data_IF_756268608428
#
_entry.id   IF_756268608428
#
_cell.length_a   1.000
_cell.length_b   1.000
_cell.length_c   1.000
_cell.angle_alpha   90.00
_cell.angle_beta   90.00
_cell.angle_gamma   90.00
#
_symmetry.space_group_name_H-M   'P 1'
#
loop_
_entity.id
_entity.type
_entity.pdbx_description
1 polymer ?
#
# COMPACT_ATOMS: atom_id res chain seq x y z
N UNK A 1 16.45 -4.10 -5.61
CA UNK A 1 15.37 -3.12 -6.77
C UNK A 1 14.80 -1.88 -6.09
N UNK A 2 15.17 -0.83 -7.10
CA UNK A 2 14.43 0.40 -6.83
C UNK A 2 13.31 0.58 -7.12
N UNK A 3 12.67 0.98 -5.91
CA UNK A 3 11.19 1.53 -5.77
C UNK A 3 10.98 2.97 -5.84
N UNK A 4 10.30 3.56 -6.67
CA UNK A 4 9.82 5.25 -6.26
C UNK A 4 8.47 5.64 -7.49
N UNK A 5 7.94 6.45 -6.53
CA UNK A 5 7.05 7.01 -7.16
C UNK A 5 7.34 8.08 -8.41
N UNK A 6 8.40 8.66 -8.35
CA UNK A 6 8.88 8.91 -9.97
C UNK A 6 8.74 8.60 -11.00
N UNK A 7 8.37 8.78 -12.52
CA UNK A 7 8.14 8.10 -13.45
C UNK A 7 9.33 7.95 -14.32
N UNK A 8 10.83 8.12 -13.90
CA UNK A 8 11.87 8.20 -14.04
C UNK A 8 12.91 8.00 -13.24
N UNK A 9 13.84 7.47 -13.68
CA UNK A 9 15.11 6.84 -12.02
C UNK A 9 16.15 7.95 -13.05
N UNK A 10 16.56 9.40 -12.47
CA UNK A 10 17.93 9.52 -12.91
C UNK A 10 19.14 8.85 -13.38
N UNK A 11 19.59 9.23 -14.33
CA UNK A 11 21.25 8.22 -14.69
C UNK A 11 20.45 7.00 -14.80
N UNK A 12 19.63 6.84 -15.04
CA UNK A 12 19.19 5.18 -15.28
C UNK A 12 17.91 5.02 -16.30
N UNK A 13 18.24 5.17 -17.85
CA UNK A 13 16.76 4.92 -18.51
C UNK A 13 16.39 3.57 -18.85
N UNK A 14 14.89 3.77 -19.01
CA UNK A 14 13.93 2.69 -19.17
C UNK A 14 14.55 1.60 -20.39
N UNK A 15 15.17 0.70 -20.60
CA UNK A 15 15.43 -0.59 -21.44
C UNK A 15 14.13 -0.76 -22.09
N UNK A 16 13.26 -1.29 -21.05
CA UNK A 16 12.14 -1.96 -21.08
C UNK A 16 11.27 -2.38 -20.74
N UNK A 17 9.98 -1.75 -21.07
CA UNK A 17 8.94 -1.71 -19.89
C UNK A 17 8.16 -3.68 -20.02
N UNK A 18 8.13 -4.09 -18.54
CA UNK A 18 7.90 -5.17 -18.85
C UNK A 18 6.29 -5.34 -18.13
N UNK A 19 5.37 -4.21 -17.52
CA UNK A 19 4.09 -4.55 -17.75
C UNK A 19 4.09 -3.82 -16.09
N UNK A 20 2.59 -3.65 -16.35
CA UNK A 20 1.99 -2.76 -14.60
C UNK A 20 2.03 -3.54 -13.53
N UNK A 21 2.09 -3.42 -12.65
CA UNK A 21 1.60 -4.54 -11.43
C UNK A 21 1.02 -3.65 -10.34
N UNK A 22 0.60 -4.34 -9.81
CA UNK A 22 -0.37 -3.81 -8.44
C UNK A 22 -0.55 -4.72 -7.41
N UNK A 23 -1.00 -4.47 -6.19
CA UNK A 23 -0.82 -4.93 -5.05
C UNK A 23 -2.07 -4.25 -3.91
N UNK A 24 -2.24 -5.24 -3.30
CA UNK A 24 -3.23 -4.04 -2.10
C UNK A 24 -3.25 -5.05 -1.15
N UNK A 25 -3.69 -4.23 0.26
CA UNK A 25 -3.76 -4.77 1.76
C UNK A 25 -5.00 -4.54 2.28
N UNK A 26 -5.77 -5.70 2.41
CA UNK A 26 -7.01 -5.52 3.13
C UNK A 26 -7.27 -5.88 4.88
N UNK A 27 -7.47 -4.17 5.29
CA UNK A 27 -7.61 -4.68 6.60
C UNK A 27 -8.98 -5.31 7.25
N UNK A 28 -8.80 -6.65 8.27
CA UNK A 28 -9.99 -7.11 8.63
C UNK A 28 -10.98 -5.93 9.10
N UNK A 29 -12.05 -6.19 8.82
CA UNK A 29 -13.27 -5.17 9.62
C UNK A 29 -13.62 -5.23 11.50
N UNK A 30 -12.48 -6.32 11.85
CA UNK A 30 -12.77 -6.68 13.33
C UNK A 30 -11.14 -5.58 13.67
N UNK A 31 -10.06 -5.75 13.19
CA UNK A 31 -9.08 -4.81 13.57
C UNK A 31 -9.56 -3.26 13.35
N UNK A 32 -10.20 -2.85 11.71
CA UNK A 32 -10.94 -1.56 11.94
C UNK A 32 -12.26 -1.40 12.57
N UNK A 33 -12.75 -2.40 13.27
CA UNK A 33 -13.50 -1.40 14.38
C UNK A 33 -12.85 -1.48 15.75
N UNK A 34 -11.35 -2.03 16.26
CA UNK A 34 -10.82 -1.71 17.05
C UNK A 34 -10.38 -0.21 17.16
N UNK A 35 -9.71 0.37 15.96
CA UNK A 35 -9.02 1.38 15.42
C UNK A 35 -10.02 2.40 15.57
N UNK A 36 -11.36 2.22 15.50
CA UNK A 36 -12.33 3.68 15.50
C UNK A 36 -12.53 3.72 16.60
N UNK A 37 -13.01 2.33 17.75
CA UNK A 37 -12.63 2.39 18.97
C UNK A 37 -11.60 3.13 19.92
N UNK A 38 -10.95 3.19 19.27
CA UNK A 38 -9.51 3.94 19.86
C UNK A 38 -9.10 4.80 19.56
N UNK A 39 -9.81 5.67 17.89
CA UNK A 39 -9.73 7.14 18.21
C UNK A 39 -10.94 7.97 18.66
N UNK A 40 -11.69 7.39 19.58
CA UNK A 40 -12.93 7.90 19.77
C UNK A 40 -12.55 8.81 21.35
N UNK A 41 -11.30 7.76 22.13
CA UNK A 41 -10.66 8.01 23.25
C UNK A 41 -9.43 9.20 23.19
N UNK A 42 -9.38 9.45 21.78
CA UNK A 42 -8.70 10.36 21.68
C UNK A 42 -8.57 11.81 21.24
N UNK A 43 -8.50 13.04 21.95
CA UNK A 43 -9.22 14.38 21.64
C UNK A 43 -7.60 14.61 21.11
N UNK A 44 -7.77 14.96 19.69
CA UNK A 44 -6.79 16.09 19.17
C UNK A 44 -5.03 15.79 18.77
N UNK A 45 -5.21 14.17 18.81
CA UNK A 45 -3.84 13.55 18.24
C UNK A 45 -4.26 11.99 17.36
N UNK A 46 -2.80 12.01 16.82
CA UNK A 46 -2.96 10.86 16.21
C UNK A 46 -3.08 9.38 16.92
N UNK A 47 -3.71 8.43 16.38
CA UNK A 47 -3.49 6.98 17.36
C UNK A 47 -2.32 6.22 16.81
N UNK A 48 -1.47 5.80 17.50
CA UNK A 48 -0.30 5.03 17.21
C UNK A 48 -0.60 3.86 16.66
N UNK A 49 -1.83 3.32 16.91
CA UNK A 49 -2.59 1.80 16.48
C UNK A 49 -2.44 2.05 15.20
N UNK A 50 -3.47 3.15 15.23
CA UNK A 50 -3.81 3.22 13.49
C UNK A 50 -2.63 3.76 12.65
N UNK A 51 -1.68 4.02 13.23
CA UNK A 51 -0.74 4.78 12.49
C UNK A 51 0.17 3.15 11.91
N UNK A 52 0.49 2.61 13.03
CA UNK A 52 0.84 1.20 12.88
C UNK A 52 0.04 -0.19 11.83
N UNK A 53 -1.39 0.17 11.98
CA UNK A 53 -1.93 -0.67 11.02
C UNK A 53 -1.83 -0.01 9.43
N UNK A 54 -2.03 0.96 9.60
CA UNK A 54 -1.84 1.70 8.14
C UNK A 54 -0.36 1.26 7.07
N UNK A 55 0.56 1.83 8.06
CA UNK A 55 2.16 1.42 7.59
C UNK A 55 2.62 -0.03 7.19
N UNK A 56 2.09 -1.08 8.26
CA UNK A 56 1.83 -2.45 8.15
C UNK A 56 1.08 -2.97 6.89
N UNK A 57 -0.19 -2.04 6.31
CA UNK A 57 -0.57 -2.32 5.11
C UNK A 57 0.29 -1.88 3.85
N UNK A 58 0.93 -0.71 4.01
CA UNK A 58 1.64 -0.08 3.59
C UNK A 58 3.00 -1.34 2.59
N UNK A 59 3.76 -1.54 4.07
CA UNK A 59 4.75 -2.28 3.78
C UNK A 59 4.27 -3.57 3.34
N UNK A 60 3.15 -4.19 3.28
CA UNK A 60 3.06 -4.93 2.68
C UNK A 60 2.77 -5.23 1.45
N UNK A 61 2.13 -4.30 0.94
CA UNK A 61 1.72 -3.95 -0.33
C UNK A 61 2.98 -3.80 -1.18
N UNK A 62 3.50 -2.98 -0.63
CA UNK A 62 4.69 -2.67 -1.44
C UNK A 62 5.66 -3.56 -1.64
N UNK A 63 6.21 -4.27 -0.39
CA UNK A 63 6.65 -6.22 -0.74
C UNK A 63 6.05 -6.87 -1.29
N UNK A 64 4.82 -6.90 -1.84
CA UNK A 64 3.86 -7.80 -2.93
C UNK A 64 4.32 -7.16 -4.82
N UNK A 65 3.85 -5.78 -4.55
CA UNK A 65 4.65 -5.31 -5.83
C UNK A 65 6.13 -5.71 -6.41
N UNK A 66 7.11 -5.66 -5.50
CA UNK A 66 8.20 -5.83 -5.12
C UNK A 66 8.79 -7.76 -5.91
N UNK A 67 8.14 -7.93 -5.06
CA UNK A 67 7.64 -9.71 -5.75
C UNK A 67 7.23 -9.79 -7.04
N UNK A 68 6.28 -9.20 -7.48
CA UNK A 68 5.52 -9.28 -8.57
C UNK A 68 6.24 -9.02 -9.89
N UNK A 69 6.93 -7.25 -9.60
CA UNK A 69 8.35 -7.09 -10.30
C UNK A 69 8.92 -8.12 -11.08
N UNK A 70 9.51 -8.42 -9.48
CA UNK A 70 10.87 -9.72 -9.80
C UNK A 70 10.37 -10.96 -10.89
N UNK A 71 8.76 -11.43 -10.38
CA UNK A 71 8.64 -12.29 -11.29
C UNK A 71 8.54 -12.37 -12.62
N UNK A 72 8.33 -10.76 -12.94
CA UNK A 72 8.37 -10.41 -14.87
C UNK A 72 9.98 -10.09 -14.90
N UNK A 73 10.75 -9.78 -14.41
CA UNK A 73 11.93 -10.06 -14.97
C UNK A 73 13.00 -8.24 -14.60
N UNK A 74 12.13 -8.00 -13.80
CA UNK A 74 12.00 -6.21 -13.51
C UNK A 74 13.34 -6.41 -12.27
N UNK A 75 13.66 -5.14 -12.40
CA UNK A 75 14.64 -4.75 -11.44
C UNK A 75 14.69 -3.14 -10.80
N UNK A 76 13.42 -3.17 -11.21
CA UNK A 76 12.36 -1.39 -10.75
C UNK A 76 11.06 -1.15 -11.07
N UNK A 77 10.89 -0.93 -10.03
CA UNK A 77 9.45 0.23 -10.34
C UNK A 77 9.52 1.15 -10.23
N UNK A 78 8.91 1.94 -11.14
CA UNK A 78 8.74 3.42 -11.54
C UNK A 78 6.95 3.63 -11.04
N UNK A 79 6.99 5.12 -11.05
CA UNK A 79 5.47 5.43 -11.19
C UNK A 79 4.50 5.20 -10.19
N UNK A 80 5.30 4.96 -8.57
CA UNK A 80 4.26 3.78 -7.74
C UNK A 80 3.29 5.02 -7.06
N UNK A 81 1.83 4.80 -7.36
CA UNK A 81 0.65 5.22 -6.70
C UNK A 81 0.22 4.81 -5.70
N UNK A 82 0.14 5.08 -4.28
CA UNK A 82 -0.36 4.49 -3.11
C UNK A 82 -1.69 5.30 -3.02
N UNK A 83 -2.84 4.62 -2.33
CA UNK A 83 -4.14 4.97 -2.52
C UNK A 83 -4.71 3.99 -1.06
N UNK A 84 -5.37 5.02 -0.19
CA UNK A 84 -6.06 4.15 0.89
C UNK A 84 -7.58 4.77 0.55
N UNK A 85 -8.45 2.86 0.18
CA UNK A 85 -9.93 3.16 0.13
C UNK A 85 -10.52 2.68 1.34
N UNK A 86 -11.94 3.25 1.27
CA UNK A 86 -12.65 2.46 2.53
C UNK A 86 -13.47 1.93 1.96
N UNK A 87 -13.81 0.84 1.66
CA UNK A 87 -15.16 -0.16 1.18
C UNK A 87 -15.79 -0.55 2.30
N UNK A 88 -17.32 0.09 2.49
CA UNK A 88 -18.28 -0.02 3.05
C UNK A 88 -19.42 -1.23 2.35
N UNK A 89 -18.80 -2.40 2.41
CA UNK A 89 -19.73 -3.54 1.75
C UNK A 89 -21.17 -4.00 3.21
N UNK A 90 -21.96 -3.06 2.35
CA UNK A 90 -23.52 -4.20 3.12
C UNK A 90 -23.94 -5.25 2.43
N UNK A 91 -23.64 -6.04 3.55
CA UNK A 91 -24.53 -7.05 3.11
C UNK A 91 -26.35 -7.08 2.53
N UNK A 92 -26.44 -7.40 1.50
CA UNK A 92 -27.91 -8.18 0.80
C UNK A 92 -28.55 -8.87 1.68
N UNK A 93 -29.07 -8.63 2.38
CA UNK A 93 -30.18 -9.63 3.46
C UNK A 93 -31.44 -10.25 2.24
#
# INVERSE_FOLDING_TARGET
>A
MITTTTHSIEGKPVLQYLGVVSAESIIGANIFKDLFAGIRDIVGGRSETYERVIEEARINAMNEIVKKAQALGGNAVIGIDLDLKLLVLQEAC
#
